data_IF_881332116823
#
_entry.id   IF_881332116823
#
_cell.length_a   1.000
_cell.length_b   1.000
_cell.length_c   1.000
_cell.angle_alpha   90.00
_cell.angle_beta   90.00
_cell.angle_gamma   90.00
#
_symmetry.space_group_name_H-M   'P 1'
#
loop_
_entity.id
_entity.type
_entity.pdbx_description
1 polymer ?
2 water ?
#
# COMPACT_ATOMS: atom_id res chain seq x y z
N UNK A 1 6.28 -18.88 -6.28
CA UNK A 1 7.51 -19.66 -6.67
C UNK A 1 8.53 -19.65 -5.50
N UNK A 2 9.19 -18.52 -5.27
CA UNK A 2 10.14 -18.42 -4.14
C UNK A 2 9.42 -18.62 -2.77
N UNK A 3 10.11 -19.16 -1.78
CA UNK A 3 9.48 -19.38 -0.48
C UNK A 3 9.32 -18.10 0.38
N UNK A 4 10.16 -17.11 0.14
CA UNK A 4 10.14 -15.83 0.83
C UNK A 4 10.50 -14.77 -0.16
N UNK A 5 9.84 -13.61 -0.09
CA UNK A 5 10.28 -12.46 -0.84
C UNK A 5 10.21 -11.25 0.04
N UNK A 6 11.19 -10.38 -0.14
CA UNK A 6 11.19 -9.12 0.56
C UNK A 6 11.69 -8.10 -0.48
N UNK A 7 10.76 -7.25 -0.93
CA UNK A 7 11.05 -6.27 -1.97
C UNK A 7 11.96 -5.16 -1.47
N UNK A 8 12.12 -5.07 -0.17
CA UNK A 8 13.08 -4.14 0.39
C UNK A 8 14.49 -4.56 -0.08
N UNK A 9 14.74 -5.86 -0.22
CA UNK A 9 16.05 -6.33 -0.66
C UNK A 9 16.42 -5.91 -2.08
N UNK A 10 15.42 -5.53 -2.87
CA UNK A 10 15.66 -5.12 -4.25
C UNK A 10 15.67 -3.61 -4.41
N UNK A 11 15.72 -2.88 -3.29
CA UNK A 11 15.67 -1.43 -3.31
C UNK A 11 14.38 -0.85 -3.90
N UNK A 12 13.23 -1.52 -3.72
CA UNK A 12 11.96 -1.10 -4.35
C UNK A 12 10.92 -0.50 -3.39
N UNK A 13 11.33 -0.31 -2.14
CA UNK A 13 10.42 0.19 -1.12
C UNK A 13 10.99 1.40 -0.42
N UNK A 14 10.29 2.54 -0.52
CA UNK A 14 10.76 3.75 0.15
C UNK A 14 10.51 3.65 1.65
N UNK A 15 11.03 4.62 2.38
CA UNK A 15 10.82 4.66 3.81
C UNK A 15 9.33 4.70 4.18
N UNK A 16 9.08 4.29 5.42
CA UNK A 16 7.79 4.24 6.03
C UNK A 16 7.37 5.66 6.31
N UNK A 17 6.11 5.95 6.02
CA UNK A 17 5.56 7.25 6.15
C UNK A 17 4.63 7.24 7.34
N UNK A 18 4.28 8.44 7.79
CA UNK A 18 3.43 8.61 8.96
C UNK A 18 2.18 9.37 8.55
N UNK A 19 1.04 8.69 8.47
CA UNK A 19 -0.18 9.38 8.01
C UNK A 19 -0.73 10.38 9.03
N UNK A 20 -0.41 10.18 10.29
CA UNK A 20 -0.99 11.03 11.31
C UNK A 20 -2.49 10.79 11.47
N UNK A 21 -3.21 11.82 11.89
CA UNK A 21 -4.65 11.69 12.13
C UNK A 21 -5.49 11.66 10.84
N UNK A 22 -4.88 12.03 9.71
CA UNK A 22 -5.54 11.97 8.40
C UNK A 22 -5.70 10.53 7.88
N UNK A 23 -6.92 10.13 7.53
CA UNK A 23 -7.22 8.78 7.06
C UNK A 23 -6.94 8.57 5.58
N UNK A 24 -5.67 8.71 5.20
CA UNK A 24 -5.21 8.64 3.83
C UNK A 24 -4.42 7.35 3.51
N UNK A 25 -4.56 6.34 4.35
CA UNK A 25 -3.81 5.12 4.12
C UNK A 25 -4.02 4.63 2.68
N UNK A 26 -5.21 4.87 2.12
CA UNK A 26 -5.43 4.48 0.72
C UNK A 26 -4.38 5.12 -0.19
N UNK A 27 -4.07 6.39 0.04
CA UNK A 27 -3.06 7.10 -0.76
C UNK A 27 -1.64 6.56 -0.53
N UNK A 28 -1.25 6.35 0.73
CA UNK A 28 0.04 5.73 1.02
C UNK A 28 0.21 4.33 0.37
N UNK A 29 -0.85 3.55 0.47
CA UNK A 29 -0.85 2.24 -0.16
C UNK A 29 -0.64 2.35 -1.68
N UNK A 30 -1.44 3.20 -2.33
CA UNK A 30 -1.31 3.42 -3.79
C UNK A 30 0.13 3.85 -4.16
N UNK A 31 0.62 4.90 -3.52
CA UNK A 31 1.94 5.34 -3.94
C UNK A 31 3.03 4.30 -3.69
N UNK A 32 2.93 3.56 -2.59
CA UNK A 32 3.88 2.51 -2.31
C UNK A 32 3.96 1.53 -3.48
N UNK A 33 2.81 1.09 -3.97
CA UNK A 33 2.80 0.14 -5.08
C UNK A 33 3.48 0.77 -6.28
N UNK A 34 3.13 2.02 -6.58
CA UNK A 34 3.69 2.68 -7.76
C UNK A 34 5.19 2.92 -7.62
N UNK A 35 5.65 3.15 -6.39
CA UNK A 35 7.08 3.38 -6.15
C UNK A 35 7.92 2.19 -6.57
N UNK A 36 7.44 0.99 -6.26
CA UNK A 36 8.19 -0.21 -6.62
C UNK A 36 8.28 -0.32 -8.12
N UNK A 37 7.16 -0.02 -8.77
CA UNK A 37 7.08 -0.10 -10.23
C UNK A 37 7.99 0.96 -10.85
N UNK A 38 8.05 2.15 -10.25
CA UNK A 38 8.91 3.19 -10.81
C UNK A 38 10.36 2.77 -10.65
N UNK A 39 10.68 2.09 -9.56
CA UNK A 39 12.03 1.62 -9.37
C UNK A 39 12.39 0.60 -10.42
N UNK A 40 11.48 -0.36 -10.61
CA UNK A 40 11.70 -1.42 -11.56
C UNK A 40 11.95 -0.87 -12.96
N UNK A 41 11.30 0.23 -13.31
CA UNK A 41 11.39 0.77 -14.68
C UNK A 41 12.55 1.77 -14.90
N UNK A 42 12.81 2.65 -13.94
CA UNK A 42 13.86 3.66 -14.12
C UNK A 42 15.16 3.39 -13.37
N UNK A 43 15.08 2.60 -12.31
CA UNK A 43 16.21 2.35 -11.44
C UNK A 43 16.20 3.33 -10.27
N UNK A 44 15.23 4.24 -10.28
CA UNK A 44 15.20 5.20 -9.19
C UNK A 44 14.14 4.93 -8.16
N UNK A 45 14.57 5.01 -6.91
CA UNK A 45 13.71 4.88 -5.77
C UNK A 45 13.39 6.28 -5.29
N UNK A 46 12.13 6.68 -5.45
CA UNK A 46 11.67 7.99 -5.08
C UNK A 46 10.28 7.90 -4.46
N UNK A 47 10.05 8.60 -3.36
CA UNK A 47 8.76 8.63 -2.68
C UNK A 47 7.78 9.49 -3.45
N UNK A 48 6.61 8.93 -3.74
CA UNK A 48 5.63 9.65 -4.53
C UNK A 48 4.66 10.42 -3.65
N UNK A 49 3.98 11.39 -4.24
CA UNK A 49 3.09 12.24 -3.47
C UNK A 49 1.73 11.64 -3.07
N UNK A 50 1.58 11.29 -1.80
CA UNK A 50 0.30 10.80 -1.30
C UNK A 50 -0.71 11.93 -1.22
N UNK A 51 -0.21 13.15 -1.00
CA UNK A 51 -1.04 14.34 -0.89
C UNK A 51 -1.68 14.70 -2.23
N UNK A 52 -0.90 14.50 -3.30
CA UNK A 52 -1.36 14.69 -4.67
C UNK A 52 -2.67 13.89 -4.85
N UNK A 53 -2.69 12.63 -4.40
CA UNK A 53 -3.88 11.81 -4.57
C UNK A 53 -4.97 12.29 -3.63
N UNK A 54 -4.58 12.66 -2.42
CA UNK A 54 -5.50 13.14 -1.42
C UNK A 54 -6.30 14.36 -1.89
N UNK A 55 -5.56 15.33 -2.47
CA UNK A 55 -6.18 16.56 -2.98
C UNK A 55 -6.77 16.45 -4.38
N UNK A 56 -6.30 15.50 -5.18
CA UNK A 56 -6.71 15.50 -6.59
C UNK A 56 -7.56 14.31 -7.03
N UNK A 57 -7.42 13.18 -6.38
CA UNK A 57 -8.22 12.01 -6.76
C UNK A 57 -9.42 12.05 -5.83
N UNK A 58 -10.37 12.93 -6.11
CA UNK A 58 -11.48 13.08 -5.19
C UNK A 58 -12.78 12.44 -5.67
N UNK A 59 -13.85 13.23 -5.64
CA UNK A 59 -15.21 12.83 -5.99
C UNK A 59 -15.34 11.84 -7.16
N UNK A 60 -14.69 12.16 -8.27
CA UNK A 60 -14.84 11.33 -9.47
C UNK A 60 -14.37 9.90 -9.27
N UNK A 61 -13.55 9.67 -8.26
CA UNK A 61 -12.96 8.35 -8.05
C UNK A 61 -13.46 7.79 -6.74
N UNK A 62 -14.53 8.39 -6.23
CA UNK A 62 -15.13 7.97 -4.98
C UNK A 62 -14.25 8.06 -3.75
N UNK A 63 -13.20 8.86 -3.83
CA UNK A 63 -12.26 9.05 -2.72
C UNK A 63 -12.59 10.30 -1.90
N UNK A 64 -12.43 10.23 -0.58
CA UNK A 64 -12.76 11.40 0.24
C UNK A 64 -11.62 11.95 1.07
N UNK A 65 -10.44 12.07 0.46
CA UNK A 65 -9.29 12.64 1.15
C UNK A 65 -8.92 11.96 2.45
N UNK A 66 -8.91 12.77 3.52
CA UNK A 66 -8.55 12.29 4.85
C UNK A 66 -9.66 11.42 5.42
N UNK A 67 -10.78 11.33 4.71
CA UNK A 67 -11.86 10.47 5.16
C UNK A 67 -11.88 9.13 4.40
N UNK A 68 -10.79 8.79 3.74
CA UNK A 68 -10.70 7.47 3.12
C UNK A 68 -10.84 7.45 1.61
N UNK A 69 -10.64 6.29 1.01
CA UNK A 69 -10.66 6.18 -0.44
C UNK A 69 -10.21 4.82 -0.96
N UNK A 70 -9.92 4.76 -2.25
CA UNK A 70 -9.64 3.50 -2.92
C UNK A 70 -8.29 3.52 -3.62
N UNK A 71 -7.47 2.50 -3.41
CA UNK A 71 -6.21 2.41 -4.17
C UNK A 71 -6.44 2.25 -5.70
N UNK A 72 -7.45 1.48 -6.09
CA UNK A 72 -7.71 1.28 -7.52
C UNK A 72 -8.04 2.60 -8.23
N UNK A 73 -8.93 3.39 -7.63
CA UNK A 73 -9.30 4.63 -8.28
C UNK A 73 -8.20 5.66 -8.14
N UNK A 74 -7.40 5.53 -7.09
CA UNK A 74 -6.20 6.35 -7.00
C UNK A 74 -5.36 6.07 -8.26
N UNK A 75 -5.20 4.80 -8.62
CA UNK A 75 -4.40 4.48 -9.80
C UNK A 75 -5.03 5.07 -11.08
N UNK A 76 -6.35 4.92 -11.22
CA UNK A 76 -7.06 5.47 -12.38
C UNK A 76 -6.76 6.97 -12.47
N UNK A 77 -6.90 7.68 -11.35
CA UNK A 77 -6.55 9.10 -11.32
C UNK A 77 -5.16 9.26 -11.92
N UNK A 78 -4.17 8.54 -11.40
CA UNK A 78 -2.85 8.70 -11.96
C UNK A 78 -2.86 8.47 -13.48
N UNK A 79 -3.59 7.45 -13.92
CA UNK A 79 -3.65 7.18 -15.35
C UNK A 79 -4.28 8.37 -16.07
N UNK A 80 -5.49 8.76 -15.68
CA UNK A 80 -6.20 9.87 -16.33
C UNK A 80 -5.40 11.16 -16.37
N UNK A 81 -4.72 11.43 -15.26
CA UNK A 81 -3.98 12.66 -15.05
C UNK A 81 -2.67 12.66 -15.79
N UNK A 82 -2.32 11.48 -16.29
CA UNK A 82 -1.00 11.20 -16.87
C UNK A 82 0.19 11.64 -16.03
N UNK A 83 0.09 11.45 -14.73
CA UNK A 83 1.22 11.67 -13.85
C UNK A 83 0.94 11.89 -12.38
N UNK A 84 2.00 11.75 -11.60
CA UNK A 84 1.94 12.06 -10.19
C UNK A 84 3.30 12.63 -9.80
N UNK A 85 3.23 13.69 -8.99
CA UNK A 85 4.39 14.36 -8.48
C UNK A 85 5.13 13.56 -7.44
N UNK A 86 6.36 13.99 -7.18
CA UNK A 86 7.16 13.40 -6.14
C UNK A 86 6.62 13.93 -4.85
N UNK A 87 6.92 13.20 -3.78
CA UNK A 87 6.55 13.63 -2.46
C UNK A 87 7.30 14.92 -2.12
N UNK A 88 8.52 15.05 -2.62
CA UNK A 88 9.32 16.24 -2.36
C UNK A 88 8.62 17.49 -2.93
N UNK A 89 8.12 17.38 -4.16
CA UNK A 89 7.41 18.47 -4.87
C UNK A 89 6.02 18.82 -4.30
N UNK A 90 5.37 17.83 -3.69
CA UNK A 90 3.98 17.97 -3.26
C UNK A 90 3.92 17.20 -1.94
N UNK A 91 4.34 17.88 -0.88
CA UNK A 91 4.55 17.24 0.42
C UNK A 91 3.28 16.93 1.16
N UNK A 92 3.34 15.88 1.98
CA UNK A 92 2.21 15.40 2.77
C UNK A 92 1.87 16.27 3.96
N UNK A 93 0.62 16.73 4.01
CA UNK A 93 0.19 17.72 5.00
C UNK A 93 -0.77 17.16 6.02
N UNK A 94 -1.17 15.91 5.81
CA UNK A 94 -2.17 15.25 6.65
C UNK A 94 -3.51 16.02 6.75
N UNK A 95 -4.01 16.53 5.63
CA UNK A 95 -5.28 17.25 5.61
C UNK A 95 -5.67 17.54 4.17
N UNK A 96 -6.96 17.69 3.91
CA UNK A 96 -7.41 18.01 2.57
C UNK A 96 -6.93 19.38 2.14
N UNK A 97 -6.47 19.48 0.90
CA UNK A 97 -6.02 20.74 0.29
C UNK A 97 -6.61 20.73 -1.11
N UNK A 98 -6.70 21.91 -1.72
CA UNK A 98 -7.12 22.01 -3.10
C UNK A 98 -6.09 21.28 -3.93
N UNK A 99 -6.52 20.71 -5.04
CA UNK A 99 -5.57 20.00 -5.88
C UNK A 99 -4.49 20.99 -6.27
N UNK A 100 -3.23 20.57 -6.12
CA UNK A 100 -2.11 21.40 -6.53
C UNK A 100 -1.16 20.68 -7.48
N UNK A 101 -1.66 19.70 -8.23
CA UNK A 101 -0.78 18.95 -9.13
C UNK A 101 -0.05 19.91 -10.05
N UNK A 102 1.16 19.54 -10.46
CA UNK A 102 1.96 20.39 -11.33
C UNK A 102 2.85 19.48 -12.16
N UNK A 103 2.63 19.47 -13.46
CA UNK A 103 3.38 18.59 -14.36
C UNK A 103 4.90 18.81 -14.32
N UNK A 104 5.35 20.00 -13.92
CA UNK A 104 6.81 20.24 -13.86
C UNK A 104 7.50 19.27 -12.90
N UNK A 105 6.77 18.85 -11.87
CA UNK A 105 7.35 17.97 -10.86
C UNK A 105 6.87 16.52 -10.91
N UNK A 106 6.35 16.09 -12.07
CA UNK A 106 5.90 14.71 -12.19
C UNK A 106 7.05 13.76 -11.99
N UNK A 107 6.82 12.75 -11.16
CA UNK A 107 7.87 11.79 -10.89
C UNK A 107 7.56 10.41 -11.43
N UNK A 108 6.30 10.13 -11.74
CA UNK A 108 5.92 8.80 -12.24
C UNK A 108 4.61 8.84 -13.00
N UNK A 109 4.38 7.78 -13.78
CA UNK A 109 3.12 7.61 -14.49
C UNK A 109 2.54 6.18 -14.35
N UNK A 110 1.30 5.99 -14.76
CA UNK A 110 0.68 4.67 -14.73
C UNK A 110 -0.14 4.41 -15.98
N UNK A 111 0.01 3.22 -16.56
CA UNK A 111 -0.73 2.86 -17.77
C UNK A 111 -1.93 1.98 -17.49
N UNK A 112 -1.81 1.12 -16.47
CA UNK A 112 -2.86 0.17 -16.13
C UNK A 112 -2.80 -0.32 -14.69
N UNK A 113 -3.93 -0.64 -14.11
CA UNK A 113 -3.85 -1.27 -12.80
C UNK A 113 -4.53 -2.64 -12.89
N UNK A 114 -4.18 -3.56 -12.00
CA UNK A 114 -4.78 -4.90 -12.02
C UNK A 114 -5.25 -5.33 -10.63
N UNK A 115 -6.51 -5.72 -10.52
CA UNK A 115 -7.06 -6.18 -9.26
C UNK A 115 -7.09 -7.69 -9.21
N UNK A 116 -6.71 -8.26 -8.07
CA UNK A 116 -6.67 -9.71 -7.91
C UNK A 116 -7.99 -10.26 -7.40
N UNK A 117 -8.22 -11.55 -7.64
CA UNK A 117 -9.47 -12.22 -7.22
C UNK A 117 -9.64 -12.18 -5.69
N UNK A 118 -10.85 -11.88 -5.27
CA UNK A 118 -11.19 -11.84 -3.85
C UNK A 118 -10.72 -13.03 -3.05
N UNK A 119 -9.99 -12.75 -1.97
CA UNK A 119 -9.59 -13.73 -1.00
C UNK A 119 -8.55 -14.75 -1.43
N UNK A 120 -8.07 -14.67 -2.67
CA UNK A 120 -7.13 -15.65 -3.20
C UNK A 120 -5.68 -15.43 -2.79
N UNK A 121 -5.27 -16.13 -1.74
CA UNK A 121 -3.95 -15.90 -1.16
C UNK A 121 -2.82 -16.50 -2.02
N UNK A 122 -3.12 -17.59 -2.72
CA UNK A 122 -2.17 -18.15 -3.69
C UNK A 122 -2.00 -17.17 -4.84
N UNK A 123 -3.07 -16.55 -5.31
CA UNK A 123 -2.90 -15.60 -6.40
C UNK A 123 -2.11 -14.33 -5.98
N UNK A 124 -2.37 -13.82 -4.78
CA UNK A 124 -1.58 -12.71 -4.23
C UNK A 124 -0.10 -13.11 -4.09
N UNK A 125 0.16 -14.33 -3.62
CA UNK A 125 1.52 -14.80 -3.45
C UNK A 125 2.25 -14.69 -4.77
N UNK A 126 1.64 -15.26 -5.82
CA UNK A 126 2.21 -15.17 -7.15
C UNK A 126 2.41 -13.71 -7.65
N UNK A 127 1.43 -12.84 -7.44
CA UNK A 127 1.63 -11.44 -7.85
C UNK A 127 2.81 -10.76 -7.12
N UNK A 128 2.91 -10.99 -5.82
CA UNK A 128 3.96 -10.41 -5.01
C UNK A 128 5.32 -10.86 -5.51
N UNK A 129 5.44 -12.13 -5.84
CA UNK A 129 6.72 -12.64 -6.34
C UNK A 129 7.03 -12.13 -7.73
N UNK A 130 6.03 -12.16 -8.58
CA UNK A 130 6.31 -11.89 -9.99
C UNK A 130 6.11 -10.50 -10.53
N UNK A 131 5.25 -9.70 -9.90
CA UNK A 131 4.96 -8.33 -10.33
C UNK A 131 5.63 -7.25 -9.45
N UNK A 132 5.49 -7.40 -8.14
CA UNK A 132 6.03 -6.46 -7.16
C UNK A 132 5.07 -6.32 -6.00
N UNK A 133 5.36 -5.38 -5.10
CA UNK A 133 4.47 -5.09 -3.98
C UNK A 133 3.01 -4.82 -4.40
N UNK A 134 2.07 -5.33 -3.61
CA UNK A 134 0.66 -5.21 -3.95
C UNK A 134 -0.13 -4.43 -2.92
N UNK A 135 -0.96 -3.53 -3.42
CA UNK A 135 -1.81 -2.73 -2.55
C UNK A 135 -2.98 -3.57 -2.08
N UNK A 136 -3.20 -3.60 -0.78
CA UNK A 136 -4.33 -4.33 -0.22
C UNK A 136 -4.95 -3.55 0.89
N UNK A 137 -6.15 -3.96 1.28
CA UNK A 137 -6.75 -3.45 2.50
C UNK A 137 -6.73 -4.51 3.61
N UNK A 138 -6.75 -4.05 4.86
CA UNK A 138 -6.92 -4.98 5.96
C UNK A 138 -7.89 -4.35 6.93
N UNK A 139 -8.41 -5.20 7.80
CA UNK A 139 -9.25 -4.83 8.93
C UNK A 139 -8.25 -4.60 10.03
N UNK A 140 -7.99 -3.32 10.31
CA UNK A 140 -7.01 -2.92 11.31
C UNK A 140 -7.68 -2.39 12.57
N UNK A 141 -9.00 -2.55 12.66
CA UNK A 141 -9.76 -2.01 13.80
C UNK A 141 -9.77 -2.91 15.04
N UNK A 142 -8.62 -3.18 15.60
CA UNK A 142 -8.53 -4.01 16.80
C UNK A 142 -7.34 -3.53 17.61
N UNK A 143 -7.47 -3.38 18.93
CA UNK A 143 -6.33 -2.95 19.75
C UNK A 143 -5.12 -3.76 19.36
N UNK A 144 -5.30 -5.06 19.21
CA UNK A 144 -4.29 -6.00 18.74
C UNK A 144 -3.43 -5.45 17.58
N UNK A 145 -4.04 -4.75 16.64
CA UNK A 145 -3.30 -4.23 15.49
C UNK A 145 -2.42 -3.06 15.90
N UNK A 146 -2.97 -1.96 16.40
CA UNK A 146 -2.17 -0.83 16.88
C UNK A 146 -0.99 -1.28 17.75
N UNK A 147 -1.23 -2.26 18.62
CA UNK A 147 -0.24 -2.68 19.60
C UNK A 147 0.82 -3.70 19.15
N UNK A 148 0.68 -4.30 17.97
CA UNK A 148 1.63 -5.28 17.47
C UNK A 148 3.12 -4.85 17.57
N UNK A 149 3.99 -5.66 18.14
CA UNK A 149 5.40 -5.32 18.19
C UNK A 149 6.21 -6.25 17.31
N UNK A 150 5.92 -7.55 17.37
CA UNK A 150 6.77 -8.50 16.69
C UNK A 150 6.08 -9.84 16.46
N UNK A 151 6.58 -10.67 15.54
CA UNK A 151 6.01 -11.98 15.33
C UNK A 151 4.98 -12.03 14.21
N UNK A 152 4.24 -13.15 14.09
CA UNK A 152 3.26 -13.26 13.04
C UNK A 152 1.94 -12.98 13.71
N UNK A 153 1.32 -11.89 13.29
CA UNK A 153 0.08 -11.37 13.85
C UNK A 153 -1.17 -12.14 13.44
N UNK A 154 -1.93 -12.59 14.42
CA UNK A 154 -3.17 -13.32 14.19
C UNK A 154 -4.19 -12.84 15.20
N UNK A 155 -5.34 -12.37 14.71
CA UNK A 155 -6.37 -11.82 15.57
C UNK A 155 -7.66 -12.58 15.32
N UNK A 156 -8.09 -13.35 16.32
CA UNK A 156 -9.32 -14.17 16.22
C UNK A 156 -10.57 -13.36 15.85
N UNK A 157 -10.64 -12.12 16.29
CA UNK A 157 -11.79 -11.31 15.98
C UNK A 157 -11.64 -10.50 14.69
N UNK A 158 -10.65 -10.83 13.84
CA UNK A 158 -10.47 -10.08 12.61
C UNK A 158 -11.54 -10.51 11.61
N UNK A 159 -11.97 -9.58 10.77
CA UNK A 159 -12.99 -9.92 9.79
C UNK A 159 -12.44 -9.50 8.47
N UNK A 160 -13.21 -9.82 7.44
CA UNK A 160 -12.86 -9.51 6.07
C UNK A 160 -13.38 -8.15 5.58
N UNK A 161 -13.94 -7.37 6.49
CA UNK A 161 -14.35 -6.00 6.19
C UNK A 161 -13.08 -5.11 6.29
N UNK A 162 -12.35 -4.91 5.19
CA UNK A 162 -11.13 -4.11 5.26
C UNK A 162 -11.40 -2.62 5.48
N UNK A 163 -10.51 -1.94 6.19
CA UNK A 163 -10.78 -0.54 6.48
C UNK A 163 -9.50 0.29 6.53
N UNK A 164 -8.39 -0.34 6.15
CA UNK A 164 -7.08 0.28 6.21
C UNK A 164 -6.23 -0.23 5.05
N UNK A 165 -5.74 0.71 4.27
CA UNK A 165 -4.89 0.38 3.15
C UNK A 165 -3.45 0.22 3.57
N UNK A 166 -2.83 -0.86 3.13
CA UNK A 166 -1.44 -1.15 3.44
C UNK A 166 -0.77 -1.73 2.18
N UNK A 167 0.50 -2.08 2.29
CA UNK A 167 1.26 -2.53 1.12
C UNK A 167 1.94 -3.84 1.44
N UNK A 168 1.62 -4.88 0.70
CA UNK A 168 2.29 -6.15 0.89
C UNK A 168 3.58 -6.09 0.09
N UNK A 169 4.72 -6.02 0.79
CA UNK A 169 6.05 -5.94 0.15
C UNK A 169 6.76 -7.29 0.13
N UNK A 170 6.19 -8.27 0.81
CA UNK A 170 6.70 -9.62 0.66
C UNK A 170 5.91 -10.69 1.37
N UNK A 171 6.56 -11.84 1.55
CA UNK A 171 5.99 -12.92 2.33
C UNK A 171 7.08 -13.89 2.78
N UNK A 172 6.76 -14.72 3.74
CA UNK A 172 7.70 -15.73 4.17
C UNK A 172 7.09 -16.60 5.24
N UNK A 173 7.93 -16.99 6.17
CA UNK A 173 7.51 -17.90 7.19
C UNK A 173 8.41 -17.76 8.40
N UNK A 174 7.79 -17.62 9.57
CA UNK A 174 8.49 -17.44 10.83
C UNK A 174 8.28 -18.71 11.66
N UNK A 175 9.23 -19.64 11.59
CA UNK A 175 9.17 -20.89 12.35
C UNK A 175 7.84 -21.63 12.15
N UNK A 176 7.55 -21.98 10.91
CA UNK A 176 6.30 -22.62 10.60
C UNK A 176 5.12 -21.68 10.39
N UNK A 177 5.22 -20.41 10.78
CA UNK A 177 4.08 -19.51 10.61
C UNK A 177 4.21 -18.56 9.41
N UNK A 178 3.54 -18.96 8.34
CA UNK A 178 3.44 -18.19 7.12
C UNK A 178 2.89 -16.79 7.37
N UNK A 179 3.52 -15.79 6.80
CA UNK A 179 3.00 -14.44 6.92
C UNK A 179 3.09 -13.68 5.63
N UNK A 180 2.42 -12.51 5.63
CA UNK A 180 2.51 -11.50 4.59
C UNK A 180 3.27 -10.30 5.22
N UNK A 181 4.35 -9.86 4.58
CA UNK A 181 5.13 -8.73 5.09
C UNK A 181 4.44 -7.41 4.66
N UNK A 182 3.89 -6.68 5.62
CA UNK A 182 3.09 -5.49 5.32
C UNK A 182 3.79 -4.18 5.73
N UNK A 183 3.90 -3.26 4.79
CA UNK A 183 4.38 -1.92 5.07
C UNK A 183 3.16 -1.11 5.49
N UNK A 184 3.20 -0.52 6.68
CA UNK A 184 2.09 0.32 7.14
C UNK A 184 2.47 1.77 6.90
N UNK A 185 1.62 2.71 7.27
CA UNK A 185 1.92 4.13 7.11
C UNK A 185 1.71 4.79 8.47
N UNK A 186 2.19 4.13 9.51
CA UNK A 186 1.99 4.61 10.87
C UNK A 186 3.31 5.04 11.49
N UNK A 187 4.27 5.39 10.65
CA UNK A 187 5.56 5.84 11.16
C UNK A 187 6.47 4.67 11.55
N UNK A 188 7.72 5.00 11.89
CA UNK A 188 8.69 3.98 12.21
C UNK A 188 8.52 3.30 13.58
N UNK A 189 7.74 3.91 14.47
CA UNK A 189 7.55 3.35 15.79
C UNK A 189 6.40 2.33 15.88
N UNK A 190 5.68 2.16 14.77
CA UNK A 190 4.73 1.06 14.69
C UNK A 190 5.45 -0.29 14.42
N UNK A 191 5.01 -1.34 15.14
CA UNK A 191 5.50 -2.69 14.89
C UNK A 191 6.99 -2.83 14.68
N UNK A 192 7.39 -3.58 13.64
CA UNK A 192 8.78 -3.82 13.32
C UNK A 192 9.29 -2.74 12.36
N UNK A 193 9.71 -1.61 12.91
CA UNK A 193 10.20 -0.48 12.14
C UNK A 193 9.16 -0.06 11.12
N UNK A 194 7.88 -0.13 11.48
CA UNK A 194 6.81 0.32 10.59
C UNK A 194 6.14 -0.78 9.80
N UNK A 195 6.63 -2.01 9.98
CA UNK A 195 6.07 -3.18 9.31
C UNK A 195 5.32 -4.12 10.24
N UNK A 196 4.47 -4.94 9.65
CA UNK A 196 3.77 -5.96 10.39
C UNK A 196 3.71 -7.23 9.56
N UNK A 197 3.95 -8.36 10.19
CA UNK A 197 3.85 -9.65 9.51
C UNK A 197 2.52 -10.27 9.96
N UNK A 198 1.63 -10.48 8.99
CA UNK A 198 0.26 -10.91 9.24
C UNK A 198 0.07 -12.30 8.73
N UNK A 199 -0.71 -13.08 9.46
CA UNK A 199 -0.93 -14.48 9.12
C UNK A 199 -1.38 -14.62 7.67
N UNK A 200 -0.71 -15.54 6.97
CA UNK A 200 -0.90 -15.87 5.58
C UNK A 200 -1.47 -17.31 5.48
N UNK A 201 -2.30 -17.57 4.48
CA UNK A 201 -2.96 -18.87 4.34
C UNK A 201 -3.75 -19.27 5.59
N UNK A 202 -4.29 -18.27 6.27
CA UNK A 202 -5.12 -18.56 7.43
C UNK A 202 -6.56 -18.10 7.17
N UNK A 203 -7.04 -18.36 5.96
CA UNK A 203 -8.40 -17.98 5.59
C UNK A 203 -8.57 -16.50 5.32
N UNK A 204 -7.63 -15.90 4.57
CA UNK A 204 -7.72 -14.49 4.22
C UNK A 204 -7.94 -13.66 5.48
N UNK A 205 -7.06 -13.92 6.45
CA UNK A 205 -7.01 -13.29 7.74
C UNK A 205 -7.06 -11.76 7.64
N UNK A 206 -8.02 -11.14 8.33
CA UNK A 206 -8.21 -9.68 8.31
C UNK A 206 -8.49 -9.14 6.90
N UNK A 207 -8.93 -10.01 6.00
CA UNK A 207 -9.24 -9.63 4.63
C UNK A 207 -8.03 -9.22 3.82
N UNK A 208 -6.86 -9.77 4.15
CA UNK A 208 -5.66 -9.30 3.46
C UNK A 208 -5.70 -9.43 1.91
N UNK A 209 -6.25 -10.54 1.40
CA UNK A 209 -6.39 -10.71 -0.06
C UNK A 209 -7.80 -10.42 -0.54
N UNK A 210 -8.59 -9.77 0.29
CA UNK A 210 -9.95 -9.41 -0.13
C UNK A 210 -9.96 -8.46 -1.32
N UNK A 211 -9.18 -7.39 -1.25
CA UNK A 211 -9.20 -6.36 -2.30
C UNK A 211 -7.81 -5.92 -2.75
N UNK A 212 -7.05 -6.81 -3.40
CA UNK A 212 -5.70 -6.48 -3.83
C UNK A 212 -5.55 -5.88 -5.23
N UNK A 213 -4.66 -4.90 -5.38
CA UNK A 213 -4.37 -4.36 -6.70
C UNK A 213 -2.94 -3.85 -6.85
N UNK A 214 -2.45 -3.82 -8.08
CA UNK A 214 -1.15 -3.28 -8.35
C UNK A 214 -1.10 -2.56 -9.71
N UNK A 215 -0.37 -1.47 -9.77
CA UNK A 215 -0.28 -0.67 -11.00
C UNK A 215 0.86 -1.14 -11.88
N UNK A 216 0.83 -0.72 -13.14
CA UNK A 216 1.92 -0.99 -14.07
C UNK A 216 2.28 0.22 -14.93
N UNK A 217 3.56 0.36 -15.25
CA UNK A 217 4.04 1.48 -16.05
C UNK A 217 4.50 1.04 -17.45
#
# INVERSE_FOLDING_TARGET
LPDSVDWREKGCVTEVKYQGSCGASWAFSAVGALEAQLKLKTGKLVSLSAQNLVDCSTEKYGNKGCNGGFMTTAFQYIIDNKGIDSDASYPYKAMDLKCQYDSKYRAATCSKYTELPYGREDVLKEAVANKGPVSVGVDARHPSFFLYRSGVYYEPSCTQNVNHGVLVVGYGDLNGKEYWLVKNSWGHNFGEEGYIRMARNKGNHCGIASFPSYPEI
#
